data_IF_413986287177
#
_entry.id   IF_413986287177
#
_cell.length_a   1.000
_cell.length_b   1.000
_cell.length_c   1.000
_cell.angle_alpha   90.00
_cell.angle_beta   90.00
_cell.angle_gamma   90.00
#
_symmetry.space_group_name_H-M   'P 1'
#
loop_
_entity.id
_entity.type
_entity.pdbx_description
1 polymer ?
#
# COMPACT_ATOMS: atom_id res chain seq x y z
N UNK A 1 35.40 -19.66 2.17
CA UNK A 1 34.25 -19.16 1.23
C UNK A 1 33.15 -20.07 1.60
N UNK A 2 33.13 -20.81 2.96
CA UNK A 2 31.34 -21.63 3.23
C UNK A 2 30.94 -20.49 4.34
N UNK A 3 31.05 -19.00 4.30
CA UNK A 3 29.99 -18.39 5.29
C UNK A 3 28.96 -17.95 4.35
N UNK A 4 29.64 -17.37 3.11
CA UNK A 4 28.45 -16.88 2.12
C UNK A 4 27.09 -17.89 1.28
N UNK A 5 27.59 -19.57 1.73
CA UNK A 5 26.91 -20.61 1.30
C UNK A 5 25.63 -20.85 2.18
N UNK A 6 26.05 -20.65 3.61
CA UNK A 6 24.95 -20.78 4.96
C UNK A 6 24.12 -19.54 4.80
N UNK A 7 24.74 -18.66 4.53
CA UNK A 7 23.41 -17.47 4.76
C UNK A 7 22.25 -17.17 3.75
N UNK A 8 22.81 -18.35 2.43
CA UNK A 8 22.12 -18.60 1.15
C UNK A 8 20.96 -19.77 1.83
N UNK A 9 21.32 -20.25 2.97
CA UNK A 9 21.03 -21.49 2.79
C UNK A 9 19.56 -21.48 4.03
N UNK A 10 20.16 -20.69 5.10
CA UNK A 10 19.08 -20.05 5.70
C UNK A 10 18.45 -19.17 5.30
N UNK A 11 18.65 -18.42 4.37
CA UNK A 11 17.89 -17.82 3.68
C UNK A 11 16.77 -18.25 3.02
N UNK A 12 16.62 -19.65 2.46
CA UNK A 12 16.36 -20.27 1.65
C UNK A 12 15.20 -21.38 2.19
N UNK A 13 15.26 -20.97 3.80
CA UNK A 13 14.26 -21.91 4.84
C UNK A 13 12.90 -21.16 5.50
N UNK A 14 11.79 -21.23 4.83
CA UNK A 14 10.92 -21.36 5.76
C UNK A 14 10.43 -22.28 6.63
N UNK A 15 9.70 -21.26 7.71
CA UNK A 15 9.38 -21.80 8.71
C UNK A 15 8.64 -23.49 8.87
N UNK A 16 8.23 -23.53 7.63
CA UNK A 16 7.29 -25.36 7.25
C UNK A 16 8.42 -26.14 6.65
N UNK A 17 10.06 -25.62 6.40
CA UNK A 17 10.87 -26.53 6.34
C UNK A 17 10.58 -26.53 4.04
N UNK A 18 9.94 -25.51 3.71
CA UNK A 18 9.81 -25.95 1.91
C UNK A 18 10.61 -24.57 1.74
N UNK A 19 11.79 -24.78 0.66
CA UNK A 19 12.49 -24.11 0.16
C UNK A 19 11.76 -23.51 -0.66
N UNK A 20 11.15 -22.52 -0.69
CA UNK A 20 10.40 -21.34 -1.88
C UNK A 20 10.72 -19.99 -1.52
N UNK A 21 11.46 -19.20 -2.86
CA UNK A 21 11.50 -18.24 -2.48
C UNK A 21 10.59 -17.12 -2.75
N UNK A 22 9.75 -17.23 -1.55
CA UNK A 22 8.58 -15.98 -1.39
C UNK A 22 9.05 -14.60 -0.84
N UNK A 23 8.19 -13.61 -1.88
CA UNK A 23 8.00 -12.39 -1.63
C UNK A 23 7.47 -11.98 0.02
N UNK A 24 7.23 -12.87 0.53
CA UNK A 24 6.54 -12.65 2.22
C UNK A 24 7.06 -12.02 2.95
N UNK A 25 7.24 -11.43 3.81
CA UNK A 25 8.30 -11.33 5.58
C UNK A 25 7.17 -12.03 6.26
N UNK A 26 7.15 -13.61 6.78
CA UNK A 26 6.04 -13.92 7.40
C UNK A 26 6.19 -13.96 9.01
N UNK A 27 7.69 -13.18 9.46
CA UNK A 27 8.27 -13.37 10.43
C UNK A 27 8.33 -11.69 11.01
N UNK A 28 7.73 -11.01 10.30
CA UNK A 28 7.54 -9.48 10.26
C UNK A 28 6.94 -9.02 11.66
N UNK A 29 7.31 -7.84 12.20
CA UNK A 29 5.89 -7.74 13.88
C UNK A 29 5.45 -7.53 13.78
N UNK A 30 4.77 -7.09 12.38
CA UNK A 30 3.38 -6.11 12.36
C UNK A 30 2.40 -7.26 12.25
N UNK A 31 2.87 -8.33 12.10
CA UNK A 31 1.70 -9.40 11.37
C UNK A 31 1.78 -10.52 12.44
N UNK A 32 3.04 -10.31 13.61
CA UNK A 32 2.74 -11.69 14.84
C UNK A 32 2.15 -11.25 16.17
N UNK A 33 1.41 -9.92 16.06
CA UNK A 33 0.34 -8.89 16.96
C UNK A 33 -0.93 -9.54 16.29
N UNK A 34 -1.21 -10.16 14.93
CA UNK A 34 -2.29 -10.15 14.66
C UNK A 34 -3.09 -11.57 14.64
N UNK A 35 -4.12 -11.22 15.49
CA UNK A 35 -4.78 -13.01 15.44
C UNK A 35 -4.83 -13.79 13.61
N UNK A 36 -4.31 -14.83 14.61
CA UNK A 36 -4.43 -16.02 12.60
C UNK A 36 -5.20 -15.62 11.60
N UNK A 37 -6.61 -15.41 12.10
CA UNK A 37 -7.22 -15.30 10.82
C UNK A 37 -6.69 -13.24 9.71
N UNK A 38 -6.59 -12.97 10.83
CA UNK A 38 -6.29 -11.47 10.33
C UNK A 38 -5.10 -11.46 9.46
N UNK A 39 -4.11 -12.43 9.77
CA UNK A 39 -2.79 -12.03 9.42
C UNK A 39 -2.82 -12.24 7.76
N UNK A 40 -3.75 -13.25 6.44
CA UNK A 40 -3.58 -13.29 5.53
C UNK A 40 -4.18 -11.79 5.08
N UNK A 41 -4.81 -10.82 5.77
CA UNK A 41 -5.49 -9.53 4.99
C UNK A 41 -4.19 -8.22 5.53
N UNK A 42 -3.62 -9.02 6.59
CA UNK A 42 -2.30 -7.55 6.51
C UNK A 42 -0.95 -7.98 5.75
N UNK A 43 -0.88 -8.99 5.03
CA UNK A 43 -0.21 -9.68 4.24
C UNK A 43 -0.71 -9.29 2.42
N UNK A 44 -2.30 -9.02 2.30
CA UNK A 44 -2.61 -8.54 1.09
C UNK A 44 -2.22 -6.33 1.37
N UNK A 45 -2.33 -5.91 2.62
CA UNK A 45 -2.41 -4.93 2.61
C UNK A 45 -0.68 -4.28 2.65
N UNK A 46 0.04 -5.47 2.66
CA UNK A 46 1.47 -5.22 2.81
C UNK A 46 1.88 -4.62 3.89
N UNK A 47 1.54 -4.67 4.94
CA UNK A 47 2.07 -4.17 6.32
C UNK A 47 3.31 -4.84 7.09
N UNK A 48 3.74 -6.03 6.38
CA UNK A 48 5.03 -6.65 6.65
C UNK A 48 6.28 -5.76 5.58
N UNK A 49 5.56 -5.30 4.80
CA UNK A 49 6.39 -3.88 4.01
C UNK A 49 6.37 -2.46 4.03
N UNK A 50 6.20 -1.84 5.59
CA UNK A 50 6.01 -0.23 5.89
C UNK A 50 6.49 0.74 4.71
N UNK A 51 7.26 0.41 4.20
CA UNK A 51 8.45 1.46 2.48
C UNK A 51 7.38 1.96 2.02
N UNK A 52 6.81 1.39 1.01
CA UNK A 52 5.25 1.88 0.54
C UNK A 52 4.08 2.81 0.84
N UNK A 53 4.19 2.86 2.55
CA UNK A 53 3.06 3.37 3.30
C UNK A 53 4.15 4.67 3.54
N UNK A 54 5.23 5.02 4.07
CA UNK A 54 6.17 5.89 3.79
C UNK A 54 6.17 6.51 2.47
N UNK A 55 6.23 6.10 1.80
CA UNK A 55 6.77 6.39 0.25
C UNK A 55 5.59 7.28 -0.02
N UNK A 56 4.48 6.92 0.38
CA UNK A 56 3.19 7.57 0.13
C UNK A 56 2.81 8.96 1.36
N UNK A 57 3.09 8.83 2.04
CA UNK A 57 2.88 9.35 3.40
C UNK A 57 4.02 10.70 3.06
N UNK A 58 4.88 10.61 3.18
CA UNK A 58 5.63 11.73 3.51
C UNK A 58 5.65 12.92 2.18
N UNK A 59 5.15 12.83 0.75
CA UNK A 59 4.76 13.98 -0.03
C UNK A 59 3.62 14.47 0.70
N UNK A 60 2.82 13.88 0.94
CA UNK A 60 1.49 14.44 2.00
C UNK A 60 2.01 15.23 3.11
N UNK A 61 2.95 14.79 4.28
CA UNK A 61 3.42 15.43 5.17
C UNK A 61 3.83 16.76 4.84
N UNK A 62 5.06 16.71 3.82
CA UNK A 62 5.99 18.05 3.51
C UNK A 62 4.88 18.76 2.67
N UNK A 63 3.95 18.59 2.45
CA UNK A 63 3.23 19.63 1.66
C UNK A 63 2.06 20.07 2.61
N UNK A 64 1.69 19.44 3.69
CA UNK A 64 0.87 20.16 4.51
C UNK A 64 1.61 20.50 5.92
N UNK A 65 2.72 20.78 6.04
CA UNK A 65 4.07 21.54 7.11
C UNK A 65 4.08 22.68 6.01
N UNK A 66 4.26 22.87 4.52
CA UNK A 66 4.28 23.53 3.87
C UNK A 66 3.11 25.22 4.01
N UNK A 67 1.86 24.09 4.23
CA UNK A 67 0.69 24.86 4.20
C UNK A 67 -0.31 25.46 5.35
N UNK A 68 0.60 24.89 6.47
CA UNK A 68 0.50 25.40 8.02
C UNK A 68 1.04 25.40 8.37
N UNK A 69 2.39 25.61 8.31
CA UNK A 69 3.30 26.49 8.91
C UNK A 69 2.88 27.66 9.12
N UNK A 70 2.87 28.02 10.68
CA UNK A 70 3.02 27.64 12.18
C UNK A 70 2.38 26.95 12.85
N UNK A 71 1.03 26.76 12.02
CA UNK A 71 0.10 26.40 13.05
C UNK A 71 0.06 24.86 13.61
N UNK A 72 1.27 24.56 14.55
CA UNK A 72 1.51 23.36 15.08
C UNK A 72 0.54 22.38 15.65
N UNK A 73 -0.70 22.98 16.14
CA UNK A 73 -1.47 21.96 17.07
C UNK A 73 -2.31 21.37 15.38
N UNK A 74 -2.87 22.23 14.37
CA UNK A 74 -3.51 21.85 13.17
C UNK A 74 -2.73 20.87 12.34
N UNK A 75 -1.34 21.04 12.32
CA UNK A 75 -0.68 20.51 11.38
C UNK A 75 -0.67 18.54 12.08
N UNK A 76 -0.45 18.47 13.34
CA UNK A 76 -0.49 17.12 14.32
C UNK A 76 -1.49 16.57 13.66
N UNK A 77 -2.75 17.20 13.87
CA UNK A 77 -4.30 16.67 13.30
C UNK A 77 -4.14 15.93 12.17
N UNK A 78 -3.75 16.89 11.11
CA UNK A 78 -3.99 16.52 9.89
C UNK A 78 -2.67 15.21 9.45
N UNK A 79 -1.66 15.57 9.72
CA UNK A 79 -0.63 14.49 9.85
C UNK A 79 -0.98 13.21 10.16
N UNK A 80 -1.75 12.57 11.60
CA UNK A 80 -2.13 11.73 11.81
C UNK A 80 -3.95 11.15 10.81
N UNK A 81 -4.48 12.14 10.30
CA UNK A 81 -5.52 11.88 9.34
C UNK A 81 -5.07 11.41 8.14
N UNK A 82 -3.69 12.44 7.74
CA UNK A 82 -3.12 11.77 6.58
C UNK A 82 -2.73 10.32 6.46
N UNK A 83 -1.58 10.06 7.50
CA UNK A 83 -1.39 9.08 8.26
C UNK A 83 -1.95 6.98 7.86
N UNK A 84 -3.38 7.72 8.22
CA UNK A 84 -4.59 6.82 8.63
C UNK A 84 -4.92 6.65 6.87
N UNK A 85 -5.14 7.46 6.42
CA UNK A 85 -5.45 7.56 4.72
C UNK A 85 -4.68 6.81 3.86
N UNK A 86 -2.76 6.82 4.39
CA UNK A 86 -2.08 6.43 3.76
C UNK A 86 -1.74 5.04 4.02
N UNK A 87 -2.13 4.60 5.33
CA UNK A 87 -2.39 2.99 5.66
C UNK A 87 -2.89 2.42 4.70
N UNK A 88 -4.40 3.25 5.27
CA UNK A 88 -5.99 2.11 4.40
C UNK A 88 -5.65 2.21 2.69
N UNK A 89 -5.20 3.92 1.87
CA UNK A 89 -5.33 3.68 0.44
C UNK A 89 -3.97 2.58 0.35
N UNK A 90 -3.11 2.48 0.97
CA UNK A 90 -2.14 2.20 0.46
C UNK A 90 -2.48 0.52 0.28
N UNK A 91 -2.99 -0.29 1.64
CA UNK A 91 -3.53 -1.78 1.77
C UNK A 91 -4.52 -1.95 0.43
N UNK A 92 -5.40 -0.87 0.67
CA UNK A 92 -6.47 -1.04 -1.20
C UNK A 92 -6.16 -1.03 -2.06
N UNK A 93 -4.75 -0.32 -2.52
CA UNK A 93 -3.85 -0.63 -3.79
C UNK A 93 -3.07 -1.54 -3.89
N UNK A 94 -2.73 -2.04 -3.04
CA UNK A 94 -1.97 -3.38 -2.72
C UNK A 94 -2.71 -4.55 -2.88
N UNK A 95 -3.53 -4.51 -2.57
CA UNK A 95 -5.03 -5.74 -2.63
C UNK A 95 -5.62 -6.11 -4.00
N UNK A 96 -5.89 -4.17 -4.47
CA UNK A 96 -6.57 -4.25 -5.93
C UNK A 96 -5.33 -5.15 -6.69
N UNK A 97 -3.97 -4.54 -6.36
CA UNK A 97 -3.20 -5.09 -7.33
C UNK A 97 -2.82 -6.44 -7.50
N UNK A 98 -3.01 -7.20 -5.98
CA UNK A 98 -3.24 -8.73 -6.21
C UNK A 98 -4.41 -9.28 -6.77
N UNK A 99 -5.46 -8.91 -7.06
CA UNK A 99 -6.75 -9.26 -7.28
C UNK A 99 -6.57 -9.14 -8.79
N UNK A 100 -5.94 -7.90 -9.45
CA UNK A 100 -5.70 -7.88 -11.18
C UNK A 100 -4.56 -8.95 -11.67
N UNK A 101 -3.64 -9.31 -10.80
CA UNK A 101 -2.48 -10.08 -11.13
C UNK A 101 -2.60 -11.18 -10.42
N UNK A 102 -3.80 -11.99 -10.10
CA UNK A 102 -4.67 -13.60 -9.13
C UNK A 102 -3.42 -14.50 -10.21
N UNK A 103 -3.81 -14.13 -11.67
CA UNK A 103 -3.79 -15.31 -12.17
C UNK A 103 -1.99 -15.48 -13.14
N UNK A 104 -1.37 -14.61 -13.04
CA UNK A 104 -0.03 -14.32 -13.22
C UNK A 104 0.81 -14.50 -11.98
N UNK A 105 0.34 -14.28 -11.24
CA UNK A 105 0.87 -14.29 -9.72
C UNK A 105 1.28 -15.58 -9.12
N UNK A 106 -0.11 -16.80 -9.87
CA UNK A 106 0.15 -17.99 -9.74
C UNK A 106 1.16 -18.90 -10.05
N UNK A 107 1.40 -18.56 -11.19
CA UNK A 107 2.72 -18.99 -12.48
C UNK A 107 3.50 -18.36 -11.77
N UNK A 108 3.79 -18.05 -11.03
CA UNK A 108 5.55 -17.17 -10.70
C UNK A 108 6.00 -17.48 -9.29
N UNK A 109 6.49 -18.28 -9.31
CA UNK A 109 7.26 -19.20 -7.73
C UNK A 109 7.34 -18.23 -6.72
N UNK A 110 7.43 -17.10 -7.22
CA UNK A 110 8.20 -16.06 -5.79
C UNK A 110 6.76 -15.27 -5.52
N UNK A 111 6.06 -15.40 -6.24
CA UNK A 111 4.33 -14.70 -6.06
C UNK A 111 3.53 -15.43 -5.57
N UNK A 112 3.23 -17.49 -5.74
CA UNK A 112 2.51 -18.00 -5.57
C UNK A 112 2.25 -18.31 -4.08
N UNK A 113 3.31 -17.70 -3.35
CA UNK A 113 3.01 -17.66 -1.65
C UNK A 113 2.00 -16.87 -1.58
N UNK A 114 1.52 -15.43 -1.98
CA UNK A 114 0.68 -14.65 -1.38
C UNK A 114 -0.56 -15.32 -1.79
N UNK A 115 -1.35 -14.37 -0.83
CA UNK A 115 -2.77 -15.06 0.31
C UNK A 115 -3.80 -15.48 -0.93
N UNK A 116 -3.80 -14.57 -2.01
CA UNK A 116 -4.91 -14.72 -3.24
C UNK A 116 -4.22 -16.16 -3.66
N UNK A 117 -3.20 -16.10 -4.38
CA UNK A 117 -2.74 -17.51 -5.43
C UNK A 117 -2.47 -18.66 -4.74
N UNK A 118 -2.24 -18.52 -3.50
CA UNK A 118 -2.21 -19.55 -2.18
C UNK A 118 -3.56 -20.49 -1.72
N UNK A 119 -4.35 -19.30 -2.35
CA UNK A 119 -5.89 -20.32 -1.83
C UNK A 119 -6.80 -18.76 0.15
N UNK A 120 -5.22 -19.03 0.63
CA UNK A 120 -5.78 -18.43 2.09
C UNK A 120 -6.88 -17.62 2.29
N UNK A 121 -6.97 -16.67 0.89
CA UNK A 121 -7.93 -15.47 1.06
C UNK A 121 -8.95 -15.55 -0.21
N UNK A 122 -9.87 -15.79 -0.21
CA UNK A 122 -10.74 -15.83 -1.78
C UNK A 122 -11.02 -14.89 -2.30
N UNK A 123 -11.24 -14.37 -3.27
CA UNK A 123 -11.41 -13.27 -4.18
C UNK A 123 -12.69 -12.52 -3.70
N UNK A 124 -13.95 -12.77 -3.47
CA UNK A 124 -15.11 -12.28 -2.74
C UNK A 124 -14.11 -11.46 -1.09
N UNK A 125 -13.06 -12.06 -0.35
CA UNK A 125 -12.98 -11.51 0.93
C UNK A 125 -12.24 -10.33 0.49
N UNK A 126 -11.65 -10.71 -0.88
CA UNK A 126 -10.01 -9.53 -1.02
C UNK A 126 -10.99 -8.30 -1.35
N UNK A 127 -12.00 -8.62 -2.23
CA UNK A 127 -12.80 -7.22 -2.52
C UNK A 127 -12.84 -6.79 -1.50
N UNK A 128 -14.24 -7.30 -0.84
CA UNK A 128 -14.65 -6.91 0.59
C UNK A 128 -13.91 -6.05 1.57
N UNK A 129 -12.55 -6.49 1.62
CA UNK A 129 -11.37 -6.07 2.14
C UNK A 129 -11.22 -4.66 1.73
N UNK A 130 -10.87 -4.58 0.29
CA UNK A 130 -10.25 -3.37 -0.07
C UNK A 130 -11.48 -2.62 -0.24
N UNK A 131 -12.88 -2.71 -0.67
CA UNK A 131 -13.50 -2.00 0.02
C UNK A 131 -13.70 -1.07 1.25
N UNK A 132 -13.61 -1.93 2.51
CA UNK A 132 -13.62 -1.81 3.81
C UNK A 132 -12.60 -0.56 4.13
N UNK A 133 -11.13 -0.73 3.58
CA UNK A 133 -9.91 0.10 3.42
C UNK A 133 -9.95 1.10 2.34
N UNK A 134 -10.76 1.07 1.41
CA UNK A 134 -11.36 2.76 0.27
C UNK A 134 -12.51 3.34 1.03
N UNK A 135 -13.49 2.93 2.28
CA UNK A 135 -14.29 3.44 3.00
C UNK A 135 -13.31 4.45 3.80
N UNK A 136 -12.22 4.06 4.69
CA UNK A 136 -11.76 4.78 5.24
C UNK A 136 -11.40 6.17 4.89
N UNK A 137 -10.53 5.53 3.26
CA UNK A 137 -9.98 6.45 2.36
C UNK A 137 -11.35 7.58 2.16
N UNK A 138 -12.82 7.23 1.98
CA UNK A 138 -13.96 8.39 1.47
C UNK A 138 -14.64 8.89 2.65
N UNK A 139 -14.12 8.18 4.53
CA UNK A 139 -14.33 8.77 5.50
C UNK A 139 -13.97 10.25 5.52
N UNK A 140 -12.33 10.19 4.99
CA UNK A 140 -11.36 11.53 5.19
C UNK A 140 -11.55 12.41 4.28
N UNK A 141 -12.12 11.41 3.17
CA UNK A 141 -12.43 12.92 1.84
C UNK A 141 -13.21 13.60 2.36
N UNK A 142 -14.48 13.28 3.12
CA UNK A 142 -15.42 14.28 3.67
C UNK A 142 -15.14 15.28 4.28
N UNK A 143 -13.66 14.98 4.67
CA UNK A 143 -13.07 15.92 6.14
C UNK A 143 -12.14 16.98 5.41
N UNK A 144 -12.18 16.73 3.79
CA UNK A 144 -11.28 17.22 3.18
C UNK A 144 -12.47 18.41 2.29
N UNK A 145 -11.70 19.85 2.09
CA UNK A 145 -12.69 20.72 1.20
C UNK A 145 -12.66 20.00 -0.47
N UNK A 146 -13.69 20.67 -1.07
CA UNK A 146 -14.16 19.86 -2.06
C UNK A 146 -12.62 19.75 -3.27
N UNK A 147 -12.55 20.95 -3.11
CA UNK A 147 -11.28 20.98 -4.33
C UNK A 147 -10.25 20.01 -3.58
N UNK A 148 -9.54 19.76 -2.60
CA UNK A 148 -8.77 18.55 -2.40
C UNK A 148 -9.57 17.59 -2.63
N UNK A 149 -10.70 17.05 -2.01
CA UNK A 149 -12.04 16.03 -2.75
C UNK A 149 -11.51 15.83 -4.10
N UNK A 150 -11.85 16.83 -4.97
CA UNK A 150 -11.44 16.20 -6.40
C UNK A 150 -10.32 15.80 -6.79
N UNK A 151 -9.16 16.64 -6.69
CA UNK A 151 -7.73 16.66 -6.49
C UNK A 151 -7.74 14.82 -6.10
N UNK A 152 -7.85 14.50 -4.54
CA UNK A 152 -7.96 13.03 -4.27
C UNK A 152 -8.40 12.01 -5.20
N UNK A 153 -9.39 12.10 -5.61
CA UNK A 153 -10.47 11.58 -6.75
C UNK A 153 -9.75 11.38 -8.14
N UNK A 154 -9.00 12.12 -8.28
CA UNK A 154 -8.61 12.10 -9.87
C UNK A 154 -7.07 11.40 -9.25
N UNK A 155 -6.58 11.29 -8.17
CA UNK A 155 -5.42 9.88 -8.21
C UNK A 155 -6.07 8.69 -8.35
N UNK A 156 -7.31 8.37 -7.93
CA UNK A 156 -7.41 6.66 -8.34
C UNK A 156 -7.56 6.55 -9.82
N UNK A 157 -7.67 7.53 -10.99
CA UNK A 157 -7.25 7.07 -12.03
C UNK A 157 -5.96 6.33 -12.29
N UNK A 158 -5.00 6.95 -11.52
CA UNK A 158 -3.60 6.43 -11.59
C UNK A 158 -3.75 5.16 -10.97
N UNK A 159 -4.48 5.03 -9.84
CA UNK A 159 -4.28 4.17 -9.13
C UNK A 159 -4.74 2.31 -9.99
N UNK A 160 -5.87 3.06 -10.53
CA UNK A 160 -6.94 1.96 -11.49
C UNK A 160 -5.90 1.70 -12.46
N UNK A 161 -5.44 2.26 -13.23
CA UNK A 161 -4.63 2.08 -14.62
C UNK A 161 -2.94 1.71 -14.11
N UNK A 162 -2.51 1.33 -13.32
CA UNK A 162 -1.40 1.01 -12.69
C UNK A 162 -0.73 -0.14 -12.90
N UNK A 163 -1.93 -1.23 -12.20
CA UNK A 163 -1.67 -2.31 -12.40
C UNK A 163 -1.93 -3.03 -14.44
N UNK A 164 -2.11 -2.10 -15.47
CA UNK A 164 -2.31 -2.55 -16.77
C UNK A 164 -1.42 -2.27 -17.26
N UNK A 165 -0.72 -0.41 -16.58
CA UNK A 165 1.20 -0.33 -17.30
C UNK A 165 1.73 -0.95 -17.08
N UNK A 166 1.70 -1.72 -16.21
CA UNK A 166 2.97 -3.17 -16.30
C UNK A 166 3.10 -3.65 -17.27
N UNK A 167 2.06 -3.99 -18.16
CA UNK A 167 1.76 -4.50 -19.30
C UNK A 167 2.06 -3.86 -20.85
N UNK A 168 2.15 -2.68 -20.62
CA UNK A 168 1.87 -1.67 -21.81
C UNK A 168 2.83 -0.84 -22.25
N UNK A 169 3.96 0.01 -20.70
CA UNK A 169 4.75 0.37 -20.89
C UNK A 169 5.93 -0.19 -20.44
N UNK A 170 6.86 0.47 -20.88
CA UNK A 170 8.70 -0.25 -20.83
C UNK A 170 8.61 0.55 -19.35
N UNK A 171 7.86 2.20 -18.64
CA UNK A 171 8.62 2.67 -18.11
C UNK A 171 7.05 2.55 -16.77
N UNK A 172 6.77 1.89 -16.56
CA UNK A 172 5.42 1.65 -15.00
C UNK A 172 6.10 2.49 -14.21
N UNK A 173 7.40 2.58 -13.62
CA UNK A 173 7.60 3.24 -12.65
C UNK A 173 7.42 4.76 -12.43
N UNK A 174 6.99 5.34 -13.56
CA UNK A 174 6.69 6.49 -13.90
C UNK A 174 5.11 6.94 -13.47
N UNK A 175 4.09 6.12 -13.61
CA UNK A 175 2.80 5.76 -12.86
C UNK A 175 2.82 5.34 -11.84
N UNK A 176 3.37 5.18 -11.21
CA UNK A 176 3.93 4.57 -9.90
C UNK A 176 4.33 5.89 -8.95
N UNK A 177 5.11 6.58 -9.64
CA UNK A 177 6.47 7.85 -8.95
C UNK A 177 5.27 9.05 -8.95
N UNK A 178 4.19 8.92 -10.24
CA UNK A 178 3.10 10.19 -9.98
C UNK A 178 1.82 9.93 -9.05
N UNK A 179 1.20 7.90 -9.10
CA UNK A 179 0.56 7.62 -7.64
C UNK A 179 1.08 8.61 -6.80
N UNK A 180 2.30 7.70 -6.14
CA UNK A 180 3.13 8.05 -4.89
C UNK A 180 3.02 9.42 -4.74
N UNK A 181 3.85 10.22 -5.01
CA UNK A 181 3.61 11.81 -4.94
C UNK A 181 2.23 12.88 -5.28
N UNK A 182 1.30 12.36 -5.82
CA UNK A 182 -0.04 12.65 -5.80
C UNK A 182 -0.30 13.17 -4.83
N UNK A 183 -0.36 12.66 -3.32
CA UNK A 183 -0.36 13.07 -2.09
C UNK A 183 -0.28 14.41 -1.60
N UNK A 184 1.23 15.14 -2.51
CA UNK A 184 1.53 16.43 -2.19
C UNK A 184 0.77 17.31 -2.62
N UNK A 185 0.15 16.98 -4.08
CA UNK A 185 -1.33 17.86 -4.42
C UNK A 185 -2.16 17.55 -3.25
N UNK A 186 -2.69 16.74 -2.46
CA UNK A 186 -4.01 16.46 -2.19
C UNK A 186 -3.28 17.16 -0.67
N UNK A 187 -2.86 16.91 -0.21
CA UNK A 187 -2.15 17.68 1.00
C UNK A 187 -1.62 18.96 1.38
N UNK A 188 -1.83 19.71 0.40
CA UNK A 188 -1.54 20.93 0.14
C UNK A 188 -2.72 21.56 -0.57
N UNK A 189 -3.63 21.19 -1.21
CA UNK A 189 -5.04 21.94 -1.25
C UNK A 189 -5.60 21.81 -0.21
N UNK A 190 -5.58 20.30 0.34
CA UNK A 190 -6.29 19.99 1.79
C UNK A 190 -6.56 21.41 2.80
N UNK A 191 -5.24 22.05 2.92
CA UNK A 191 -4.95 23.02 3.88
C UNK A 191 -5.17 24.73 3.49
N UNK A 192 -5.04 24.44 2.12
CA UNK A 192 -4.87 25.81 1.13
C UNK A 192 -5.99 26.34 0.90
N UNK A 193 -6.79 25.00 -0.46
CA UNK A 193 -8.05 25.33 -0.53
C UNK A 193 -7.53 25.41 -2.24
N UNK A 194 -6.73 25.36 -2.79
CA UNK A 194 -5.78 25.76 -4.38
C UNK A 194 -4.40 25.24 -4.27
N UNK A 195 -3.92 24.64 -5.39
CA UNK A 195 -2.62 24.23 -5.65
C UNK A 195 -1.71 25.46 -6.50
#
# INVERSE_FOLDING_TARGET
MDHCASWLHDAAMTADGTTGFTDINHRHWSLRYLPPWARPYGRLSRWDRPIGTWLLLFPCWWSLTLGLAPQWGRLVGWMALFALGALAMRGAGCTWNDIVDRKIDAQVERTRGRPLPAGEVTLRNALIWTVLQSLVGVAILFKLNKFAGGVALASLILVAIYPTMKRLTSWPQVVLGLAFNWGALVGFAAVTGTL
#
